data_IF_656055753078
#
_entry.id   IF_656055753078
#
_cell.length_a   1.000
_cell.length_b   1.000
_cell.length_c   1.000
_cell.angle_alpha   90.00
_cell.angle_beta   90.00
_cell.angle_gamma   90.00
#
_symmetry.space_group_name_H-M   'P 1'
#
loop_
_entity.id
_entity.type
_entity.pdbx_description
1 polymer ?
#
# COMPACT_ATOMS: atom_id res chain seq x y z
N UNK A 1 3.91 -2.45 55.18
CA UNK A 1 4.89 -2.39 54.49
C UNK A 1 4.85 -3.88 53.40
N UNK A 2 4.04 -4.19 52.40
CA UNK A 2 3.90 -5.49 51.83
C UNK A 2 3.76 -5.45 50.36
N UNK A 3 4.22 -5.91 49.92
CA UNK A 3 4.43 -5.66 48.40
C UNK A 3 3.24 -6.91 47.95
N UNK A 4 2.64 -6.79 47.30
CA UNK A 4 2.05 -7.68 46.06
C UNK A 4 2.52 -7.87 44.69
N UNK A 5 3.10 -9.35 44.80
CA UNK A 5 3.70 -9.91 43.50
C UNK A 5 2.35 -9.83 42.44
N UNK A 6 2.15 -9.43 41.28
CA UNK A 6 0.90 -9.92 40.71
C UNK A 6 1.88 -10.67 39.72
N UNK A 7 1.67 -11.98 40.06
CA UNK A 7 1.55 -13.28 38.89
C UNK A 7 0.73 -13.23 37.57
N UNK A 8 1.23 -12.65 36.65
CA UNK A 8 0.50 -12.79 35.42
C UNK A 8 -0.03 -13.87 35.09
N UNK A 9 -1.33 -13.91 34.53
CA UNK A 9 -1.65 -15.60 33.98
C UNK A 9 -0.95 -15.90 32.94
N UNK A 10 -0.68 -17.64 33.02
CA UNK A 10 0.39 -17.76 32.55
C UNK A 10 0.02 -17.77 30.88
N UNK A 11 -1.08 -17.48 29.75
CA UNK A 11 -1.33 -17.23 28.45
C UNK A 11 -0.99 -15.80 28.08
N UNK A 12 -0.65 -15.07 29.36
CA UNK A 12 -0.26 -13.34 29.17
C UNK A 12 1.10 -13.61 28.85
N UNK A 13 1.59 -14.29 29.97
CA UNK A 13 3.29 -14.73 29.99
C UNK A 13 4.02 -15.37 28.20
N UNK A 14 2.65 -16.22 27.57
CA UNK A 14 2.59 -17.08 26.87
C UNK A 14 2.90 -15.92 25.43
N UNK A 15 1.85 -15.10 25.20
CA UNK A 15 1.64 -14.19 24.67
C UNK A 15 2.86 -13.14 24.17
N UNK A 16 3.42 -12.30 25.72
CA UNK A 16 4.53 -11.94 25.22
C UNK A 16 5.74 -12.67 24.91
N UNK A 17 5.82 -13.89 25.24
CA UNK A 17 7.39 -14.65 24.88
C UNK A 17 7.08 -15.06 23.44
N UNK A 18 5.74 -15.37 22.54
CA UNK A 18 5.52 -15.06 20.97
C UNK A 18 5.59 -13.81 20.41
N UNK A 19 5.17 -12.73 20.93
CA UNK A 19 5.51 -11.30 20.94
C UNK A 19 7.38 -11.13 21.01
N UNK A 20 7.65 -11.54 21.48
CA UNK A 20 9.34 -11.39 21.86
C UNK A 20 9.88 -12.23 20.49
N UNK A 21 9.64 -13.45 20.59
CA UNK A 21 9.71 -14.08 19.27
C UNK A 21 10.14 -13.39 17.89
N UNK A 22 8.54 -12.89 17.63
CA UNK A 22 8.58 -12.12 16.47
C UNK A 22 9.08 -11.03 16.48
N UNK A 23 9.87 -10.29 17.43
CA UNK A 23 10.49 -9.69 17.05
C UNK A 23 12.35 -9.49 16.86
N UNK A 24 12.57 -10.86 17.20
CA UNK A 24 14.19 -11.02 16.93
C UNK A 24 14.13 -12.24 15.52
N UNK A 25 13.37 -12.16 14.95
CA UNK A 25 13.40 -13.08 13.77
C UNK A 25 13.26 -12.33 12.46
N UNK A 26 14.46 -12.60 11.33
CA UNK A 26 14.30 -11.80 10.11
C UNK A 26 13.04 -11.68 9.00
N UNK A 27 13.18 -10.51 8.96
CA UNK A 27 11.95 -10.45 7.62
C UNK A 27 11.70 -11.15 6.47
N UNK A 28 11.61 -12.49 6.72
CA UNK A 28 11.26 -13.08 5.50
C UNK A 28 10.15 -13.87 5.28
N UNK A 29 8.75 -13.38 4.93
CA UNK A 29 8.10 -14.20 3.54
C UNK A 29 7.36 -15.26 4.87
N UNK A 30 6.80 -15.04 6.34
CA UNK A 30 5.62 -15.73 6.49
C UNK A 30 4.37 -14.98 6.54
N UNK A 31 3.46 -15.51 5.52
CA UNK A 31 2.01 -14.71 5.45
C UNK A 31 1.18 -14.66 6.43
N UNK A 32 0.99 -13.70 6.81
CA UNK A 32 -0.12 -13.48 8.04
C UNK A 32 -1.41 -14.50 8.43
N UNK A 33 -1.55 -14.88 7.47
CA UNK A 33 -2.62 -16.01 6.89
C UNK A 33 -2.24 -17.56 7.61
N UNK A 34 -1.24 -17.34 7.52
CA UNK A 34 -0.19 -19.07 8.45
C UNK A 34 -0.13 -19.25 10.28
N UNK A 35 -0.28 -18.02 10.61
CA UNK A 35 -0.05 -17.73 11.39
C UNK A 35 -1.13 -17.95 12.51
N UNK A 36 -2.14 -17.57 11.95
CA UNK A 36 -3.49 -17.32 12.43
C UNK A 36 -4.22 -18.85 12.73
N UNK A 37 -3.87 -19.79 11.86
CA UNK A 37 -4.75 -20.84 11.67
C UNK A 37 -4.18 -21.88 12.77
N UNK A 38 -2.93 -21.93 12.97
CA UNK A 38 -2.08 -22.40 14.31
C UNK A 38 -2.45 -21.83 15.95
N UNK A 39 -2.65 -20.41 15.87
CA UNK A 39 -2.75 -20.43 17.01
C UNK A 39 -4.28 -20.58 17.29
N UNK A 40 -5.03 -20.53 16.39
CA UNK A 40 -6.77 -20.87 16.62
C UNK A 40 -6.52 -22.55 16.90
N UNK A 41 -5.96 -23.34 15.88
CA UNK A 41 -5.74 -25.00 17.25
C UNK A 41 -5.29 -24.78 17.87
N UNK A 42 -4.46 -24.05 18.05
CA UNK A 42 -3.51 -24.58 19.96
C UNK A 42 -4.50 -23.84 21.00
N UNK A 43 -5.70 -23.48 20.93
CA UNK A 43 -6.58 -22.67 21.83
C UNK A 43 -7.66 -23.65 21.92
N UNK A 44 -8.01 -24.46 20.71
CA UNK A 44 -9.31 -25.24 21.00
C UNK A 44 -8.96 -26.46 21.29
N UNK A 45 -7.45 -27.04 20.80
CA UNK A 45 -7.11 -28.64 20.98
C UNK A 45 -6.31 -28.76 22.36
N UNK A 46 -6.16 -27.73 23.60
CA UNK A 46 -5.58 -27.77 24.40
C UNK A 46 -6.76 -28.39 25.57
N UNK A 47 -6.78 -29.16 26.42
CA UNK A 47 -7.24 -29.66 27.67
C UNK A 47 -7.35 -29.09 28.63
N UNK A 48 -6.68 -27.58 29.28
CA UNK A 48 -7.50 -26.78 30.34
C UNK A 48 -8.39 -25.88 30.00
N UNK A 49 -8.59 -25.47 28.65
CA UNK A 49 -9.78 -25.02 28.48
C UNK A 49 -11.06 -26.22 28.43
N UNK A 50 -10.95 -27.08 28.11
CA UNK A 50 -12.02 -28.04 28.58
C UNK A 50 -12.75 -28.29 29.74
N UNK A 51 -11.93 -27.72 31.14
CA UNK A 51 -12.56 -28.04 32.30
C UNK A 51 -13.32 -26.49 33.14
N UNK A 52 -12.92 -25.43 32.23
CA UNK A 52 -13.81 -24.20 33.15
C UNK A 52 -14.90 -23.48 32.83
N UNK A 53 -15.54 -24.09 31.40
CA UNK A 53 -16.68 -23.40 30.76
C UNK A 53 -17.86 -24.08 31.11
N UNK A 54 -17.66 -25.52 31.49
CA UNK A 54 -18.37 -26.53 31.50
C UNK A 54 -19.21 -26.90 32.97
N UNK A 55 -18.99 -25.63 34.46
CA UNK A 55 -19.54 -26.25 34.92
C UNK A 55 -21.01 -25.29 35.21
N UNK A 56 -21.33 -24.21 34.34
CA UNK A 56 -22.50 -23.18 34.60
C UNK A 56 -23.97 -24.07 33.94
N UNK A 57 -24.90 -24.29 34.22
CA UNK A 57 -25.98 -25.14 33.78
C UNK A 57 -27.09 -24.44 32.69
N UNK A 58 -26.77 -23.30 32.74
CA UNK A 58 -27.69 -22.40 31.85
C UNK A 58 -26.99 -21.62 30.33
N UNK A 59 -25.77 -21.79 30.23
CA UNK A 59 -25.18 -21.65 28.65
C UNK A 59 -25.00 -22.71 27.97
N UNK A 60 -26.30 -22.63 26.96
CA UNK A 60 -25.82 -23.84 25.74
C UNK A 60 -24.73 -23.76 24.74
N UNK A 61 -24.45 -24.93 24.06
CA UNK A 61 -23.25 -24.70 23.33
C UNK A 61 -23.11 -23.65 22.61
N UNK A 62 -23.87 -23.45 21.59
CA UNK A 62 -24.07 -22.20 20.69
C UNK A 62 -24.25 -21.28 21.42
N UNK A 63 -24.12 -20.88 22.61
CA UNK A 63 -24.48 -18.92 22.66
C UNK A 63 -23.29 -18.95 23.32
N UNK A 64 -22.41 -19.94 23.87
CA UNK A 64 -20.48 -19.47 23.90
C UNK A 64 -19.81 -19.33 22.44
N UNK A 65 -19.99 -19.93 21.67
CA UNK A 65 -19.27 -20.42 20.28
C UNK A 65 -19.91 -18.56 19.76
N UNK A 66 -20.82 -18.23 20.23
CA UNK A 66 -21.41 -17.01 19.31
C UNK A 66 -20.58 -15.66 19.62
N UNK A 67 -20.39 -15.71 21.25
CA UNK A 67 -20.10 -14.60 21.82
C UNK A 67 -19.03 -14.91 21.70
N UNK A 68 -17.66 -15.73 21.84
CA UNK A 68 -16.63 -15.82 21.43
C UNK A 68 -16.18 -15.48 19.58
N UNK A 69 -17.26 -15.65 18.82
CA UNK A 69 -16.90 -14.96 17.29
C UNK A 69 -17.24 -13.24 17.61
N UNK A 70 -18.43 -13.29 18.37
CA UNK A 70 -18.53 -11.94 18.12
C UNK A 70 -17.28 -10.97 18.69
N UNK A 71 -16.13 -11.67 19.76
CA UNK A 71 -15.71 -10.78 20.57
C UNK A 71 -14.32 -10.57 19.38
N UNK A 72 -13.92 -11.69 18.79
CA UNK A 72 -12.99 -11.94 17.26
C UNK A 72 -13.57 -10.82 16.23
N UNK A 73 -14.45 -11.14 16.07
CA UNK A 73 -15.37 -10.20 15.12
C UNK A 73 -14.82 -8.64 15.56
N UNK A 74 -14.95 -8.05 16.55
CA UNK A 74 -14.83 -6.82 17.41
C UNK A 74 -13.77 -6.49 17.66
N UNK A 75 -12.80 -7.44 17.69
CA UNK A 75 -11.09 -7.03 17.57
C UNK A 75 -10.86 -6.73 16.07
N UNK A 76 -11.40 -7.50 15.76
CA UNK A 76 -11.06 -7.27 14.02
C UNK A 76 -10.89 -5.88 13.38
N UNK A 77 -12.19 -5.51 13.80
CA UNK A 77 -12.80 -4.20 13.31
C UNK A 77 -11.84 -2.98 14.02
N UNK A 78 -11.41 -3.07 14.69
CA UNK A 78 -10.91 -1.90 15.88
C UNK A 78 -9.59 -2.48 15.58
N UNK A 79 -8.58 -2.93 14.91
CA UNK A 79 -7.02 -3.51 14.67
C UNK A 79 -6.95 -3.83 12.81
N UNK A 80 -7.95 -3.45 12.23
CA UNK A 80 -7.77 -3.34 11.02
C UNK A 80 -6.52 -2.55 10.76
N UNK A 81 -5.21 -2.39 10.13
CA UNK A 81 -4.62 -1.21 9.60
C UNK A 81 -5.19 -0.02 8.92
N UNK A 82 -5.75 0.93 9.76
CA UNK A 82 -5.43 1.78 9.48
C UNK A 82 -4.17 2.80 8.61
N UNK A 83 -4.53 2.26 7.14
CA UNK A 83 -3.53 2.86 6.36
C UNK A 83 -3.61 4.03 6.69
N UNK A 84 -2.74 4.42 7.25
CA UNK A 84 -1.88 6.06 7.80
C UNK A 84 -1.75 6.77 6.22
N UNK A 85 -2.90 7.32 6.14
CA UNK A 85 -2.89 8.11 5.11
C UNK A 85 -1.55 9.48 5.42
N UNK A 86 -0.58 8.58 4.26
CA UNK A 86 0.81 9.09 4.33
C UNK A 86 0.16 11.05 4.72
N UNK A 87 0.83 11.89 4.64
CA UNK A 87 0.23 13.58 5.35
C UNK A 87 0.75 13.66 3.40
N UNK A 88 -0.31 14.27 2.87
CA UNK A 88 -0.41 14.93 1.90
C UNK A 88 0.40 15.74 1.10
N UNK A 89 1.54 15.39 0.40
CA UNK A 89 2.54 16.40 -0.01
C UNK A 89 1.79 17.56 -0.69
N UNK A 90 2.62 18.47 -0.76
CA UNK A 90 1.88 19.73 -1.20
C UNK A 90 1.71 19.40 -3.05
N UNK A 91 0.78 19.39 -3.26
CA UNK A 91 0.08 18.41 -4.14
C UNK A 91 0.28 19.05 -5.59
N UNK A 92 0.49 18.38 -6.43
CA UNK A 92 0.31 18.73 -7.63
C UNK A 92 -1.22 19.45 -7.86
N UNK A 93 -1.24 20.70 -8.77
CA UNK A 93 -2.24 20.80 -8.03
C UNK A 93 -3.88 20.05 -9.12
N UNK A 94 -4.95 20.16 -8.73
CA UNK A 94 -5.95 18.87 -8.83
C UNK A 94 -6.00 19.48 -10.72
N UNK A 95 -6.02 20.59 -11.27
CA UNK A 95 -6.04 20.77 -12.53
C UNK A 95 -5.00 19.94 -13.53
N UNK A 96 -4.09 19.11 -13.15
CA UNK A 96 -3.51 18.21 -13.60
C UNK A 96 -3.64 16.82 -14.24
N UNK A 97 -5.32 16.63 -13.39
CA UNK A 97 -5.83 15.61 -13.43
C UNK A 97 -7.46 15.44 -13.99
N UNK A 98 -7.59 14.71 -15.58
CA UNK A 98 -8.74 14.91 -16.14
C UNK A 98 -9.67 14.06 -15.93
N UNK A 99 -10.32 13.75 -16.21
CA UNK A 99 -10.91 12.20 -16.21
C UNK A 99 -12.08 12.32 -17.22
N UNK A 100 -12.57 11.54 -18.01
CA UNK A 100 -13.65 11.07 -18.24
C UNK A 100 -14.10 9.95 -18.26
N UNK A 101 -15.32 10.00 -18.07
CA UNK A 101 -16.39 8.72 -17.63
C UNK A 101 -17.31 8.73 -18.64
N UNK A 102 -17.51 7.45 -19.24
CA UNK A 102 -18.65 6.63 -19.87
C UNK A 102 -18.86 5.62 -18.76
N UNK A 103 -20.18 4.78 -19.45
CA UNK A 103 -20.91 3.86 -18.56
C UNK A 103 -19.96 2.21 -18.84
N UNK A 104 -18.28 1.82 -19.17
CA UNK A 104 -17.67 0.96 -19.66
C UNK A 104 -16.51 1.53 -19.56
N UNK A 105 -16.18 2.90 -19.70
CA UNK A 105 -14.57 2.60 -18.87
C UNK A 105 -14.45 4.49 -18.48
N UNK A 106 -13.32 4.56 -17.63
CA UNK A 106 -12.96 5.73 -17.46
C UNK A 106 -11.69 5.98 -17.86
N UNK A 107 -11.24 7.28 -18.57
CA UNK A 107 -10.12 7.70 -19.25
C UNK A 107 -10.28 8.69 -18.82
N UNK A 108 -8.47 8.46 -18.01
CA UNK A 108 -7.76 9.59 -17.34
C UNK A 108 -6.75 9.86 -17.89
N UNK A 109 -6.63 11.63 -18.10
CA UNK A 109 -5.03 11.72 -18.24
C UNK A 109 -4.68 12.65 -17.22
N UNK A 110 -3.09 12.29 -17.10
CA UNK A 110 -2.44 12.87 -16.08
C UNK A 110 -1.34 13.60 -16.88
N UNK A 111 -0.95 15.25 -16.27
CA UNK A 111 -0.05 16.18 -17.04
C UNK A 111 0.43 16.33 -15.94
N UNK A 112 1.67 17.00 -16.93
CA UNK A 112 2.86 17.76 -15.56
C UNK A 112 3.34 17.22 -14.49
N UNK A 113 3.57 16.13 -14.85
CA UNK A 113 4.10 15.15 -13.22
C UNK A 113 5.42 15.46 -13.31
N UNK A 114 6.00 16.27 -12.18
CA UNK A 114 7.22 16.81 -11.57
C UNK A 114 7.91 15.82 -10.67
N UNK A 115 9.07 15.86 -11.02
CA UNK A 115 9.93 15.05 -9.67
C UNK A 115 10.19 15.87 -8.23
N UNK A 116 9.38 16.33 -8.24
CA UNK A 116 9.05 17.16 -6.43
C UNK A 116 8.94 15.81 -5.46
N UNK A 117 9.49 16.06 -4.31
CA UNK A 117 9.54 15.13 -3.13
C UNK A 117 8.08 15.73 -2.18
N UNK A 118 8.30 15.20 -1.15
CA UNK A 118 6.85 15.51 -0.25
C UNK A 118 6.84 16.63 0.08
N UNK A 119 7.72 17.54 0.56
CA UNK A 119 7.93 19.27 1.02
C UNK A 119 7.77 20.17 -0.84
N UNK A 120 7.37 19.36 -1.84
CA UNK A 120 7.67 20.07 -2.71
C UNK A 120 9.09 20.73 -3.18
N UNK A 121 9.90 20.05 -2.79
CA UNK A 121 11.45 20.46 -3.47
C UNK A 121 11.38 19.55 -4.73
N UNK A 122 12.69 20.26 -5.33
CA UNK A 122 12.84 19.17 -6.49
C UNK A 122 13.79 17.68 -5.94
N UNK A 123 13.43 16.93 -6.46
CA UNK A 123 14.37 15.54 -5.79
C UNK A 123 15.73 15.85 -6.02
N UNK A 124 16.75 15.84 -5.39
CA UNK A 124 17.93 15.48 -5.62
C UNK A 124 18.80 14.56 -6.75
N UNK A 125 19.83 14.77 -6.68
CA UNK A 125 20.79 13.99 -7.67
C UNK A 125 20.04 13.89 -9.37
N UNK A 126 20.39 12.81 -9.67
CA UNK A 126 20.75 12.89 -11.12
C UNK A 126 19.45 12.11 -11.87
N UNK A 127 19.16 12.21 -13.20
CA UNK A 127 18.34 11.94 -14.08
C UNK A 127 17.54 10.99 -13.34
N UNK A 128 17.87 9.69 -12.88
CA UNK A 128 17.29 8.51 -12.59
C UNK A 128 16.93 8.29 -11.05
N UNK A 129 17.20 8.87 -10.19
CA UNK A 129 16.86 9.88 -8.82
C UNK A 129 15.24 10.46 -9.49
N UNK A 130 15.73 11.75 -10.28
CA UNK A 130 14.53 12.56 -10.79
C UNK A 130 13.07 11.62 -11.66
N UNK A 131 13.61 10.64 -12.38
CA UNK A 131 12.75 9.75 -12.78
C UNK A 131 12.15 8.94 -12.12
N UNK A 132 12.84 8.44 -10.90
CA UNK A 132 11.91 7.50 -9.74
C UNK A 132 11.00 8.42 -9.01
N UNK A 133 11.04 9.70 -8.71
CA UNK A 133 10.53 10.84 -7.88
C UNK A 133 9.22 10.85 -8.67
N UNK A 134 9.44 11.12 -9.95
CA UNK A 134 8.23 11.55 -11.24
C UNK A 134 7.34 10.17 -11.16
N UNK A 135 7.94 9.11 -11.66
CA UNK A 135 6.99 7.78 -11.44
C UNK A 135 6.63 7.68 -10.14
N UNK A 136 6.73 7.57 -8.82
CA UNK A 136 6.21 7.45 -8.12
C UNK A 136 5.26 8.76 -7.35
N UNK A 137 5.43 9.94 -8.48
CA UNK A 137 4.50 11.18 -7.81
C UNK A 137 2.97 10.72 -9.23
N UNK A 138 3.75 10.24 -10.35
CA UNK A 138 2.69 9.73 -11.05
C UNK A 138 1.69 8.46 -10.48
N UNK A 139 2.16 7.39 -9.39
CA UNK A 139 1.39 6.34 -8.81
C UNK A 139 0.50 7.08 -8.27
N UNK A 140 1.20 8.01 -7.63
CA UNK A 140 0.26 8.61 -6.57
C UNK A 140 -1.14 9.20 -7.08
N UNK A 141 -0.43 10.14 -8.24
CA UNK A 141 -1.88 11.02 -9.16
C UNK A 141 -2.89 9.87 -9.47
N UNK A 142 -2.19 9.08 -9.72
CA UNK A 142 -2.94 7.72 -10.60
C UNK A 142 -4.35 7.27 -9.67
N UNK A 143 -3.67 6.09 -8.21
CA UNK A 143 -4.70 6.57 -7.69
C UNK A 143 -5.43 6.94 -6.79
N UNK A 144 -5.00 8.58 -6.85
CA UNK A 144 -6.17 9.45 -6.27
C UNK A 144 -7.13 9.58 -7.37
N UNK A 145 -6.75 9.51 -8.42
CA UNK A 145 -7.77 9.26 -9.81
C UNK A 145 -8.78 8.09 -10.51
N UNK A 146 -7.95 7.49 -8.87
CA UNK A 146 -9.06 6.07 -8.90
C UNK A 146 -8.31 4.83 -9.97
N UNK A 147 -7.34 4.98 -10.77
CA UNK A 147 -7.13 4.38 -11.71
C UNK A 147 -5.60 3.50 -10.64
N UNK A 148 -5.84 1.99 -11.36
CA UNK A 148 -4.27 1.31 -10.98
C UNK A 148 -3.03 1.93 -11.89
N UNK A 149 -1.82 1.91 -11.24
CA UNK A 149 -0.61 1.94 -12.54
C UNK A 149 -0.58 1.02 -13.51
N UNK A 150 -1.16 -0.12 -13.48
CA UNK A 150 -1.49 -1.20 -14.50
C UNK A 150 -2.22 -0.97 -15.30
N UNK A 151 -2.88 0.11 -15.71
CA UNK A 151 -4.00 0.38 -16.14
C UNK A 151 -3.58 2.01 -16.89
N UNK A 152 -2.33 2.85 -16.68
CA UNK A 152 -1.60 3.46 -17.51
C UNK A 152 -1.22 2.58 -18.81
N UNK A 153 -1.86 3.78 -19.33
CA UNK A 153 -1.41 3.11 -21.05
C UNK A 153 -0.43 3.37 -22.01
N UNK A 154 -0.04 4.81 -21.73
CA UNK A 154 1.13 5.58 -22.36
C UNK A 154 1.22 6.31 -20.83
N UNK A 155 2.85 6.96 -21.57
CA UNK A 155 3.59 7.91 -20.42
C UNK A 155 4.95 8.69 -21.26
N UNK A 156 4.58 9.70 -21.54
CA UNK A 156 5.55 10.95 -22.48
C UNK A 156 6.44 11.38 -21.01
N UNK A 157 7.71 10.88 -21.52
CA UNK A 157 8.62 11.60 -20.81
C UNK A 157 9.42 13.04 -21.37
N UNK A 158 9.00 14.23 -20.55
CA UNK A 158 9.90 14.96 -21.24
C UNK A 158 11.34 15.62 -20.95
N UNK A 159 12.43 16.00 -21.34
CA UNK A 159 13.30 16.42 -21.03
C UNK A 159 13.73 17.63 -21.72
N UNK A 160 14.49 18.26 -21.14
CA UNK A 160 15.27 19.36 -21.68
C UNK A 160 16.52 19.23 -22.59
N UNK A 161 17.30 18.31 -22.38
CA UNK A 161 18.18 17.81 -22.86
C UNK A 161 18.51 16.76 -24.04
N UNK A 162 18.77 16.53 -25.34
CA UNK A 162 18.69 15.67 -26.28
C UNK A 162 19.19 14.00 -26.07
N UNK A 163 20.26 14.84 -25.07
CA UNK A 163 21.20 13.63 -25.08
C UNK A 163 20.60 12.44 -23.73
N UNK A 164 19.74 12.67 -22.97
CA UNK A 164 18.72 12.65 -22.04
C UNK A 164 17.97 11.35 -22.42
N UNK A 165 17.82 10.93 -24.08
CA UNK A 165 16.54 10.38 -24.65
C UNK A 165 16.85 9.38 -24.45
N UNK A 166 18.35 8.86 -24.77
CA UNK A 166 18.40 7.09 -24.80
C UNK A 166 18.54 6.79 -23.94
N UNK A 167 19.36 7.16 -22.66
CA UNK A 167 19.37 6.67 -21.06
C UNK A 167 17.58 6.66 -20.75
N UNK A 168 16.72 7.30 -21.22
CA UNK A 168 15.13 7.32 -20.32
C UNK A 168 14.69 6.43 -21.24
N UNK A 169 14.78 5.87 -22.64
CA UNK A 169 14.41 5.42 -22.97
C UNK A 169 15.06 3.95 -22.51
N UNK A 170 16.20 3.59 -22.22
CA UNK A 170 17.10 2.04 -21.23
C UNK A 170 16.36 1.93 -20.18
N UNK A 171 15.96 3.00 -19.31
CA UNK A 171 15.36 3.20 -17.81
C UNK A 171 13.98 2.57 -17.97
N UNK A 172 13.11 2.93 -19.45
CA UNK A 172 12.09 2.63 -19.16
C UNK A 172 12.12 1.09 -19.40
N UNK A 173 12.82 0.88 -20.21
CA UNK A 173 12.41 -0.98 -20.70
C UNK A 173 13.18 -1.93 -19.54
N UNK A 174 14.31 -1.37 -18.92
CA UNK A 174 14.33 -1.95 -17.43
C UNK A 174 13.16 -1.76 -16.59
N UNK A 175 12.12 -0.63 -16.98
CA UNK A 175 11.03 -0.91 -15.75
C UNK A 175 10.01 -1.73 -16.13
N UNK A 176 10.10 -1.83 -17.43
CA UNK A 176 8.97 -2.18 -18.25
C UNK A 176 9.35 -3.10 -19.36
N UNK A 177 9.42 -4.33 -18.95
CA UNK A 177 10.00 -5.34 -19.94
C UNK A 177 9.27 -6.02 -21.10
N UNK A 178 7.66 -6.37 -20.97
CA UNK A 178 7.25 -7.14 -21.94
C UNK A 178 6.38 -5.89 -22.28
N UNK A 179 6.30 -4.71 -22.36
CA UNK A 179 5.36 -3.46 -22.99
C UNK A 179 5.76 -2.10 -22.11
N UNK A 180 6.62 -0.96 -23.48
CA UNK A 180 6.73 -0.03 -22.49
C UNK A 180 6.17 1.00 -23.39
N UNK A 181 5.40 1.61 -21.86
CA UNK A 181 4.43 2.65 -22.10
C UNK A 181 5.18 3.77 -22.59
N UNK A 182 6.62 3.96 -22.50
CA UNK A 182 7.27 5.25 -22.27
C UNK A 182 7.73 5.90 -23.88
N UNK A 183 7.45 7.11 -23.74
CA UNK A 183 8.25 7.80 -25.30
C UNK A 183 8.96 8.78 -24.57
N UNK A 184 9.78 9.21 -24.81
CA UNK A 184 10.73 10.20 -24.42
C UNK A 184 10.90 10.98 -25.67
N UNK A 185 10.61 12.61 -25.20
CA UNK A 185 10.46 13.85 -26.16
C UNK A 185 11.37 15.10 -25.19
N UNK A 186 12.03 15.62 -26.27
CA UNK A 186 12.47 16.88 -25.86
C UNK A 186 11.53 18.00 -25.75
N UNK A 187 12.17 18.60 -24.49
CA UNK A 187 10.84 20.26 -24.51
C UNK A 187 12.48 21.10 -23.45
N UNK A 188 12.87 22.04 -24.63
CA UNK A 188 13.64 23.09 -23.78
C UNK A 188 13.45 23.22 -22.06
N UNK A 189 11.80 23.68 -22.07
CA UNK A 189 11.47 24.58 -20.53
C UNK A 189 10.51 23.12 -20.05
N UNK A 190 10.46 22.65 -18.72
CA UNK A 190 9.78 21.99 -18.00
C UNK A 190 9.35 22.94 -16.68
N UNK A 191 7.77 22.23 -16.23
CA UNK A 191 7.40 22.95 -15.16
C UNK A 191 8.42 23.72 -14.17
N UNK A 192 9.20 23.01 -13.65
CA UNK A 192 10.05 23.27 -12.79
C UNK A 192 11.60 23.81 -13.17
N UNK A 193 12.12 24.86 -13.13
CA UNK A 193 13.69 24.84 -13.50
C UNK A 193 14.39 23.97 -12.07
N UNK A 194 15.33 23.83 -13.27
CA UNK A 194 16.19 22.27 -12.23
C UNK A 194 16.09 21.03 -12.61
N UNK A 195 14.18 20.60 -13.12
CA UNK A 195 13.92 19.41 -13.08
C UNK A 195 14.50 18.74 -14.63
N UNK A 196 15.10 17.31 -15.03
CA UNK A 196 15.85 16.86 -15.80
C UNK A 196 14.35 16.06 -16.24
N UNK A 197 13.53 15.64 -15.90
CA UNK A 197 12.27 15.02 -16.37
C UNK A 197 10.81 15.94 -15.96
N UNK A 198 9.54 15.49 -16.47
CA UNK A 198 8.20 15.72 -16.62
C UNK A 198 8.11 14.87 -16.87
N UNK A 199 6.70 13.68 -16.58
CA UNK A 199 5.54 12.98 -16.95
C UNK A 199 4.31 13.88 -17.56
N UNK A 200 3.82 13.02 -18.26
CA UNK A 200 2.67 13.05 -19.42
C UNK A 200 2.10 11.40 -19.08
N UNK A 201 0.44 11.25 -18.56
CA UNK A 201 0.30 9.82 -18.76
C UNK A 201 -1.10 9.70 -19.29
N UNK A 202 -1.52 8.78 -19.89
CA UNK A 202 -2.84 8.68 -20.06
C UNK A 202 -3.42 7.18 -19.67
N UNK A 203 -4.59 6.46 -19.02
CA UNK A 203 -4.87 5.74 -18.10
C UNK A 203 -6.07 5.23 -18.81
N UNK A 204 -6.35 4.11 -18.63
CA UNK A 204 -7.98 3.27 -19.04
C UNK A 204 -8.54 2.05 -18.21
N UNK A 205 -9.16 2.78 -17.18
CA UNK A 205 -10.04 1.91 -16.44
C UNK A 205 -11.47 0.94 -16.90
N UNK A 206 -11.25 -0.38 -17.26
CA UNK A 206 -12.88 -0.90 -17.79
C UNK A 206 -13.14 -0.66 -16.79
N UNK A 207 -14.66 -0.55 -16.77
CA UNK A 207 -15.62 -0.84 -15.35
C UNK A 207 -15.89 -2.48 -15.88
N UNK A 208 -15.94 -3.37 -14.55
CA UNK A 208 -16.21 -4.80 -14.39
C UNK A 208 -17.42 -4.82 -14.71
N UNK A 209 -18.65 -3.89 -14.47
CA UNK A 209 -20.10 -4.11 -14.44
C UNK A 209 -20.22 -4.53 -16.10
N UNK A 210 -19.70 -4.05 -16.96
CA UNK A 210 -19.77 -3.66 -18.47
C UNK A 210 -20.06 -4.72 -19.46
N UNK A 211 -19.25 -5.98 -18.80
CA UNK A 211 -19.02 -6.94 -19.49
C UNK A 211 -20.36 -8.13 -19.74
#
# INVERSE_FOLDING_TARGET
MLLTIYFLPIWVQFLIAQLQLYSQGPLTTISANAVWVEAIECVFLNAPFRATFYSHPTIGRSSVVALIFAWFCGLAFVAGPVFAQEPVSPEAPANNIQIFRNPRETVVVISGVLPLDKASSLARGNLAAQMKQALENLRRMALRAGVLPGQIVTITVFTPETDRLEPLRLMARELYADWTPFTAVENRQLGTAGALVELEAVAIARDAKAR
#
